data_IF_437710984026
#
_entry.id   IF_437710984026
#
_cell.length_a   1.000
_cell.length_b   1.000
_cell.length_c   1.000
_cell.angle_alpha   90.00
_cell.angle_beta   90.00
_cell.angle_gamma   90.00
#
_symmetry.space_group_name_H-M   'P 1'
#
loop_
_entity.id
_entity.type
_entity.pdbx_description
1 polymer ?
#
# COMPACT_ATOMS: atom_id res chain seq x y z
N UNK A 1 -118.32 -2.53 -33.71
CA UNK A 1 -117.37 -1.46 -34.39
C UNK A 1 -116.44 -1.42 -32.64
N UNK A 2 -114.92 -2.19 -32.76
CA UNK A 2 -114.24 -2.23 -31.67
C UNK A 2 -113.18 -0.99 -31.33
N UNK A 3 -113.07 -0.11 -30.24
CA UNK A 3 -112.04 0.38 -30.56
C UNK A 3 -111.49 0.26 -29.20
N UNK A 4 -110.35 -0.04 -28.50
CA UNK A 4 -109.31 -0.08 -27.42
C UNK A 4 -108.90 1.00 -26.92
N UNK A 5 -109.13 0.98 -25.78
CA UNK A 5 -108.81 2.19 -24.63
C UNK A 5 -107.38 1.41 -24.10
N UNK A 6 -106.68 0.98 -24.82
CA UNK A 6 -104.69 0.01 -23.97
C UNK A 6 -103.91 1.07 -24.30
N UNK A 7 -103.54 2.42 -24.20
CA UNK A 7 -102.73 3.27 -24.61
C UNK A 7 -102.09 3.60 -22.85
N UNK A 8 -102.63 4.19 -21.72
CA UNK A 8 -102.42 5.03 -20.74
C UNK A 8 -102.38 4.63 -19.94
N UNK A 9 -102.87 3.11 -19.17
CA UNK A 9 -101.72 2.57 -18.37
C UNK A 9 -100.16 1.81 -18.80
N UNK A 10 -99.83 1.69 -19.76
CA UNK A 10 -98.66 0.92 -20.19
C UNK A 10 -97.87 2.17 -20.26
N UNK A 11 -98.24 3.44 -20.31
CA UNK A 11 -97.04 5.04 -20.56
C UNK A 11 -97.36 5.17 -19.52
N UNK A 12 -97.56 5.12 -18.67
CA UNK A 12 -97.68 5.64 -16.93
C UNK A 12 -96.71 4.56 -15.97
N UNK A 13 -97.12 3.03 -16.16
CA UNK A 13 -96.11 2.18 -15.83
C UNK A 13 -94.72 2.33 -16.55
N UNK A 14 -94.52 2.50 -17.48
CA UNK A 14 -93.29 2.83 -18.24
C UNK A 14 -92.13 4.03 -17.66
N UNK A 15 -93.11 5.33 -17.82
CA UNK A 15 -93.08 6.28 -16.55
C UNK A 15 -92.51 6.21 -15.13
N UNK A 16 -93.50 5.05 -14.80
CA UNK A 16 -92.93 4.92 -12.97
C UNK A 16 -91.39 4.34 -13.27
N UNK A 17 -91.57 3.34 -13.57
CA UNK A 17 -90.72 2.49 -13.69
C UNK A 17 -89.07 3.04 -14.38
N UNK A 18 -88.83 4.12 -15.67
CA UNK A 18 -88.02 4.56 -15.62
C UNK A 18 -87.42 5.80 -14.34
N UNK A 19 -88.74 6.17 -13.80
CA UNK A 19 -87.85 7.42 -12.58
C UNK A 19 -87.67 6.52 -11.31
N UNK A 20 -88.20 5.36 -11.26
CA UNK A 20 -87.90 3.63 -10.28
C UNK A 20 -86.61 3.98 -10.59
N UNK A 21 -86.08 3.55 -11.68
CA UNK A 21 -84.74 2.93 -12.62
C UNK A 21 -83.42 3.98 -11.87
N UNK A 22 -83.95 5.68 -12.35
CA UNK A 22 -83.52 6.57 -12.04
C UNK A 22 -82.37 6.33 -10.33
N UNK A 23 -83.89 6.47 -9.54
CA UNK A 23 -83.87 6.73 -8.34
C UNK A 23 -83.00 5.52 -8.14
N UNK A 24 -82.82 4.68 -8.22
CA UNK A 24 -81.74 3.12 -7.52
C UNK A 24 -80.99 3.43 -8.29
N UNK A 25 -80.57 3.75 -9.49
CA UNK A 25 -78.93 4.83 -9.66
C UNK A 25 -78.96 5.69 -9.25
N UNK A 26 -79.29 6.63 -8.84
CA UNK A 26 -79.13 7.64 -7.86
C UNK A 26 -78.37 7.47 -6.39
N UNK A 27 -79.42 6.51 -5.78
CA UNK A 27 -79.08 5.62 -4.85
C UNK A 27 -77.75 4.67 -4.75
N UNK A 28 -78.05 3.79 -5.63
CA UNK A 28 -76.31 2.97 -6.02
C UNK A 28 -75.21 4.14 -6.10
N UNK A 29 -75.30 5.13 -6.83
CA UNK A 29 -74.26 6.27 -7.25
C UNK A 29 -74.09 6.74 -5.86
N UNK A 30 -75.18 7.23 -4.94
CA UNK A 30 -74.57 8.01 -2.85
C UNK A 30 -74.08 6.89 -2.69
N UNK A 31 -74.63 5.17 -2.45
CA UNK A 31 -73.82 4.71 -1.72
C UNK A 31 -72.66 4.07 -2.42
N UNK A 32 -72.07 4.07 -3.80
CA UNK A 32 -70.50 4.42 -3.98
C UNK A 32 -69.80 5.04 -4.35
N UNK A 33 -70.43 6.43 -3.66
CA UNK A 33 -69.55 8.04 -3.73
C UNK A 33 -69.02 7.51 -2.32
N UNK A 34 -69.93 7.04 -1.24
CA UNK A 34 -69.63 7.01 0.04
C UNK A 34 -68.72 6.07 0.78
N UNK A 35 -68.88 4.30 -0.19
CA UNK A 35 -67.85 4.02 -0.25
C UNK A 35 -66.39 4.45 -0.90
N UNK A 36 -66.22 5.29 -1.90
CA UNK A 36 -65.43 5.71 -2.25
C UNK A 36 -64.49 6.42 -1.11
N UNK A 37 -65.38 7.49 -0.53
CA UNK A 37 -64.83 8.35 0.69
C UNK A 37 -64.61 7.47 1.75
N UNK A 38 -65.35 6.42 2.38
CA UNK A 38 -64.94 5.43 3.27
C UNK A 38 -62.83 4.90 2.71
N UNK A 39 -62.96 4.17 1.59
CA UNK A 39 -61.88 4.16 0.96
C UNK A 39 -60.38 5.01 1.06
N UNK A 40 -60.72 6.51 0.54
CA UNK A 40 -59.80 7.43 0.53
C UNK A 40 -59.60 7.56 2.02
N UNK A 41 -60.47 7.73 2.98
CA UNK A 41 -60.27 7.94 4.11
C UNK A 41 -59.14 7.22 4.76
N UNK A 42 -59.70 5.67 4.90
CA UNK A 42 -58.35 4.39 4.91
C UNK A 42 -57.37 4.45 4.51
N UNK A 43 -57.19 4.76 3.16
CA UNK A 43 -56.18 5.12 2.80
C UNK A 43 -54.89 6.46 3.09
N UNK A 44 -55.86 7.48 3.72
CA UNK A 44 -55.20 8.09 4.07
C UNK A 44 -54.68 8.18 5.54
N UNK A 45 -55.83 7.40 6.51
CA UNK A 45 -54.96 6.81 7.57
C UNK A 45 -53.68 5.61 7.58
N UNK A 46 -53.89 5.41 6.62
CA UNK A 46 -53.14 4.61 6.08
C UNK A 46 -51.33 5.12 5.82
N UNK A 47 -52.07 6.07 5.06
CA UNK A 47 -50.81 7.19 4.50
C UNK A 47 -49.95 7.34 5.65
N UNK A 48 -50.77 7.84 6.86
CA UNK A 48 -50.54 8.71 7.86
C UNK A 48 -49.54 7.76 8.98
N UNK A 49 -49.86 6.52 9.13
CA UNK A 49 -49.84 5.43 9.90
C UNK A 49 -47.87 5.09 9.03
N UNK A 50 -47.97 4.98 7.56
CA UNK A 50 -46.78 4.72 7.22
C UNK A 50 -45.91 5.95 7.56
N UNK A 51 -46.54 6.96 7.13
CA UNK A 51 -45.45 8.12 7.52
C UNK A 51 -44.86 8.43 8.54
N UNK A 52 -45.65 8.14 9.54
CA UNK A 52 -45.07 7.99 11.15
C UNK A 52 -44.14 6.98 11.41
N UNK A 53 -44.05 5.54 10.67
CA UNK A 53 -43.43 4.31 10.51
C UNK A 53 -41.95 5.10 10.15
N UNK A 54 -41.97 5.38 9.12
CA UNK A 54 -41.02 5.77 8.13
C UNK A 54 -40.12 7.39 8.89
N UNK A 55 -40.74 8.13 9.65
CA UNK A 55 -40.13 9.08 10.43
C UNK A 55 -39.41 8.55 11.91
N UNK A 56 -39.89 7.61 12.00
CA UNK A 56 -39.44 6.70 13.12
C UNK A 56 -38.08 5.69 13.09
N UNK A 57 -38.33 5.15 12.14
CA UNK A 57 -37.00 4.61 10.92
C UNK A 57 -36.07 5.84 10.58
N UNK A 58 -36.38 6.59 10.06
CA UNK A 58 -35.69 7.70 9.26
C UNK A 58 -35.01 8.55 11.40
N UNK A 59 -35.17 8.74 12.03
CA UNK A 59 -34.36 9.20 13.15
C UNK A 59 -33.77 8.02 13.74
N UNK A 60 -34.09 6.85 14.02
CA UNK A 60 -33.36 5.76 14.17
C UNK A 60 -31.91 5.39 13.67
N UNK A 61 -32.10 5.38 12.11
CA UNK A 61 -31.08 5.23 11.44
C UNK A 61 -30.47 6.62 11.52
N UNK A 62 -30.22 7.86 11.98
CA UNK A 62 -29.75 8.61 12.07
C UNK A 62 -29.19 8.81 13.65
N UNK A 63 -30.19 8.75 14.85
CA UNK A 63 -29.43 8.31 15.92
C UNK A 63 -27.93 6.99 15.64
N UNK A 64 -28.07 6.19 14.56
CA UNK A 64 -27.10 5.59 14.31
C UNK A 64 -25.97 5.64 13.67
N UNK A 65 -26.28 6.67 12.55
CA UNK A 65 -25.11 7.41 12.02
C UNK A 65 -24.56 8.30 13.02
N UNK A 66 -24.98 8.83 14.22
CA UNK A 66 -24.38 9.84 15.21
C UNK A 66 -23.69 9.10 15.84
N UNK A 67 -23.99 7.97 16.24
CA UNK A 67 -23.12 6.98 16.90
C UNK A 67 -21.45 6.40 15.99
N UNK A 68 -21.86 5.75 14.98
CA UNK A 68 -20.91 5.82 14.14
C UNK A 68 -19.96 7.04 13.89
N UNK A 69 -20.87 8.18 13.69
CA UNK A 69 -19.57 9.55 13.75
C UNK A 69 -18.74 10.00 14.98
N UNK A 70 -19.57 9.67 15.98
CA UNK A 70 -18.43 9.49 17.20
C UNK A 70 -17.99 8.26 17.28
N UNK A 71 -17.73 7.53 17.13
CA UNK A 71 -16.82 6.27 17.29
C UNK A 71 -15.98 6.43 16.30
N UNK A 72 -16.13 6.99 14.97
CA UNK A 72 -15.33 7.62 14.20
C UNK A 72 -13.98 8.55 14.34
N UNK A 73 -15.36 9.59 15.02
CA UNK A 73 -14.57 10.78 15.68
C UNK A 73 -13.39 10.58 16.63
N UNK A 74 -13.69 9.95 17.37
CA UNK A 74 -12.70 9.07 18.54
C UNK A 74 -11.93 8.33 18.15
N UNK A 75 -12.26 7.02 17.38
CA UNK A 75 -10.83 6.53 16.62
C UNK A 75 -9.87 7.73 15.86
N UNK A 76 -10.64 8.82 15.00
CA UNK A 76 -9.59 9.44 14.17
C UNK A 76 -9.18 10.57 15.55
N UNK A 77 -9.44 11.11 16.48
CA UNK A 77 -9.05 11.57 17.57
C UNK A 77 -7.72 10.81 18.22
N UNK A 78 -8.19 9.31 18.44
CA UNK A 78 -7.17 8.54 19.08
C UNK A 78 -5.74 8.69 17.78
N UNK A 79 -6.07 8.67 16.16
CA UNK A 79 -5.41 8.57 15.35
C UNK A 79 -4.50 9.61 15.36
N UNK A 80 -5.38 10.84 16.04
CA UNK A 80 -4.41 12.40 15.97
C UNK A 80 -3.70 12.65 17.15
N UNK A 81 -4.07 11.78 17.90
CA UNK A 81 -3.46 11.86 19.21
C UNK A 81 -2.05 10.67 19.21
N UNK A 82 -2.24 9.82 18.34
CA UNK A 82 -1.10 8.93 17.95
C UNK A 82 0.07 9.74 16.91
N UNK A 83 -0.71 10.47 16.26
CA UNK A 83 -0.24 11.42 14.89
C UNK A 83 0.69 12.64 15.51
N UNK A 84 -0.16 13.15 16.41
CA UNK A 84 0.70 14.55 17.41
C UNK A 84 1.96 13.58 18.33
N UNK A 85 2.32 12.11 18.97
CA UNK A 85 3.12 11.70 19.30
C UNK A 85 3.76 10.99 18.17
N UNK A 86 3.69 11.09 16.58
CA UNK A 86 4.66 10.90 15.71
C UNK A 86 5.05 12.61 15.85
N UNK A 87 6.15 12.45 16.66
CA UNK A 87 6.93 13.59 16.20
C UNK A 87 7.90 13.06 15.21
N UNK A 88 8.01 13.91 14.37
CA UNK A 88 8.43 13.52 12.71
C UNK A 88 9.76 13.41 13.16
N UNK A 89 10.52 14.21 13.63
CA UNK A 89 12.13 13.88 14.59
C UNK A 89 12.55 12.83 15.07
N UNK A 90 10.91 11.98 15.91
CA UNK A 90 11.13 11.16 16.54
C UNK A 90 11.04 10.00 15.11
N UNK A 91 10.00 10.01 13.95
CA UNK A 91 10.06 8.74 13.37
C UNK A 91 11.45 8.62 12.59
N UNK A 92 12.13 9.93 12.46
CA UNK A 92 13.79 9.76 11.58
C UNK A 92 14.49 10.31 13.47
N UNK A 93 14.43 9.21 14.33
CA UNK A 93 15.35 9.30 15.38
C UNK A 93 16.85 9.77 14.72
N UNK A 94 17.59 10.35 14.48
CA UNK A 94 18.69 10.32 13.57
C UNK A 94 19.89 10.16 14.32
N UNK A 95 20.28 8.99 13.90
CA UNK A 95 21.35 7.98 14.78
C UNK A 95 22.59 8.54 14.67
N UNK A 96 23.18 10.03 14.46
CA UNK A 96 24.28 10.91 14.19
C UNK A 96 23.97 11.44 16.01
N UNK A 97 25.72 12.24 16.25
CA UNK A 97 25.72 13.32 16.84
C UNK A 97 24.71 14.77 16.43
N UNK A 98 24.80 15.31 16.97
CA UNK A 98 24.23 16.90 16.72
C UNK A 98 25.17 17.46 15.99
N UNK A 99 26.46 17.43 16.19
CA UNK A 99 27.64 17.89 15.28
C UNK A 99 27.19 17.49 14.34
N UNK A 100 27.50 16.38 13.80
CA UNK A 100 27.21 15.52 12.62
C UNK A 100 25.74 15.97 11.69
N UNK A 101 25.07 16.22 12.88
CA UNK A 101 23.59 16.98 11.96
C UNK A 101 23.45 18.13 12.11
N UNK A 102 24.09 18.76 12.38
CA UNK A 102 24.43 20.48 12.27
C UNK A 102 25.46 20.68 10.83
N UNK A 103 26.22 19.44 10.24
CA UNK A 103 27.34 19.48 9.07
C UNK A 103 26.44 19.67 8.13
N UNK A 104 26.92 21.11 7.28
CA UNK A 104 26.10 21.30 5.67
C UNK A 104 26.86 20.29 4.96
N UNK A 105 25.77 19.78 4.26
CA UNK A 105 26.37 18.94 2.68
C UNK A 105 26.76 20.01 2.33
N UNK A 106 27.88 20.64 1.27
CA UNK A 106 28.44 21.66 0.85
C UNK A 106 27.92 21.57 -1.02
N UNK A 107 26.88 22.74 -1.26
CA UNK A 107 25.99 22.78 -2.43
C UNK A 107 27.08 22.61 -3.81
N UNK A 108 28.33 22.54 -3.91
CA UNK A 108 29.04 21.81 -4.85
C UNK A 108 30.22 20.55 -4.70
N UNK A 109 29.07 19.66 -3.90
CA UNK A 109 29.29 18.11 -3.44
C UNK A 109 29.15 17.65 -4.77
N UNK A 110 30.27 17.10 -5.09
CA UNK A 110 30.05 16.00 -6.62
C UNK A 110 28.91 14.55 -6.26
N UNK A 111 28.39 14.29 -7.27
CA UNK A 111 27.26 13.24 -7.01
C UNK A 111 27.63 12.25 -6.61
N UNK A 112 27.44 11.71 -5.69
CA UNK A 112 27.86 9.99 -5.18
C UNK A 112 27.79 9.26 -5.92
N UNK A 113 28.72 8.26 -6.80
CA UNK A 113 28.74 7.69 -7.43
C UNK A 113 29.17 6.43 -6.81
N UNK A 114 28.38 5.88 -6.05
CA UNK A 114 28.65 4.03 -5.20
C UNK A 114 27.22 3.68 -5.79
N UNK A 115 26.81 2.12 -5.80
CA UNK A 115 26.04 0.78 -6.40
C UNK A 115 25.28 1.02 -5.08
N UNK A 116 23.76 1.19 -4.64
CA UNK A 116 23.02 2.02 -3.54
C UNK A 116 23.35 -0.16 -3.09
N UNK A 117 23.17 -0.35 -1.88
CA UNK A 117 23.44 -1.18 -0.93
C UNK A 117 22.05 -1.69 -0.30
N UNK A 118 21.50 -2.19 -0.73
CA UNK A 118 20.08 -2.69 -0.08
C UNK A 118 20.19 -3.88 0.74
N UNK A 119 21.67 -4.89 1.19
CA UNK A 119 21.86 -5.46 1.92
C UNK A 119 21.63 -6.93 1.23
N UNK A 120 21.81 -7.12 -0.05
CA UNK A 120 22.62 -8.61 -0.53
C UNK A 120 24.21 -8.43 -0.70
N UNK A 121 24.75 -7.36 -0.99
CA UNK A 121 26.44 -7.34 -1.27
C UNK A 121 26.82 -7.61 -0.25
N UNK A 122 28.01 -7.46 -0.57
CA UNK A 122 29.24 -7.65 0.24
C UNK A 122 29.41 -6.48 1.30
N UNK A 123 29.22 -6.24 2.25
CA UNK A 123 29.29 -4.65 3.40
C UNK A 123 30.79 -3.82 3.27
N UNK A 124 31.68 -5.12 3.04
CA UNK A 124 33.28 -4.97 3.02
C UNK A 124 33.46 -4.24 1.62
N UNK A 125 33.13 -4.65 0.30
CA UNK A 125 33.01 -4.45 -0.68
C UNK A 125 32.59 -2.49 -1.27
N UNK A 126 31.03 -2.95 -0.30
CA UNK A 126 30.35 -1.62 -0.38
C UNK A 126 31.18 -0.74 0.21
N UNK A 127 31.58 -0.79 1.87
CA UNK A 127 32.37 0.13 2.45
C UNK A 127 33.63 0.54 2.06
N UNK A 128 34.59 -0.15 0.83
CA UNK A 128 35.59 0.36 -0.12
C UNK A 128 35.42 0.63 -0.60
N UNK A 129 34.18 0.46 -1.43
CA UNK A 129 33.74 1.74 -2.98
C UNK A 129 33.55 2.88 -2.29
N UNK A 130 32.80 3.28 -1.05
CA UNK A 130 32.47 4.68 -0.70
C UNK A 130 33.83 5.33 -0.14
N UNK A 131 34.39 4.72 0.74
CA UNK A 131 35.89 5.44 0.93
C UNK A 131 36.40 5.91 0.14
N UNK A 132 36.70 5.08 -1.12
CA UNK A 132 37.56 5.41 -2.35
C UNK A 132 37.03 6.89 -3.23
N UNK A 133 35.50 6.79 -2.96
CA UNK A 133 34.65 7.82 -3.20
C UNK A 133 35.04 9.22 -2.39
N UNK A 134 35.10 8.82 -1.10
CA UNK A 134 35.17 9.89 -0.34
C UNK A 134 36.35 10.56 -0.32
N UNK A 135 37.94 9.75 -0.35
CA UNK A 135 39.16 9.96 -0.88
C UNK A 135 39.30 11.10 -1.38
N UNK A 136 38.66 10.68 -2.89
CA UNK A 136 38.44 11.85 -3.85
C UNK A 136 37.92 13.09 -4.09
N UNK A 137 36.96 12.96 -2.83
CA UNK A 137 35.95 14.30 -2.56
C UNK A 137 36.20 15.01 -1.26
N UNK A 138 37.46 14.73 -0.66
CA UNK A 138 37.52 15.39 0.40
C UNK A 138 36.80 15.36 1.41
N UNK A 139 35.93 14.14 1.48
CA UNK A 139 34.86 14.69 2.75
C UNK A 139 35.49 14.58 4.20
N UNK A 140 34.27 15.42 4.78
CA UNK A 140 35.00 15.01 6.14
C UNK A 140 34.00 13.85 6.90
N UNK A 141 34.61 13.73 8.03
CA UNK A 141 34.11 12.14 8.71
C UNK A 141 32.77 12.68 9.22
N UNK A 142 31.53 13.40 9.55
CA UNK A 142 30.90 14.04 9.55
C UNK A 142 30.15 13.95 8.35
N UNK A 143 30.27 13.94 7.31
CA UNK A 143 29.83 14.43 5.93
C UNK A 143 29.91 12.83 5.25
N UNK A 144 31.06 12.18 5.54
CA UNK A 144 31.03 10.60 4.99
C UNK A 144 29.57 9.80 6.17
N UNK A 145 29.38 10.31 7.22
CA UNK A 145 28.34 9.74 8.15
C UNK A 145 27.21 9.37 7.26
N UNK A 146 27.05 11.14 6.89
CA UNK A 146 25.82 11.34 5.57
C UNK A 146 25.67 10.69 4.65
N UNK A 147 26.55 11.29 3.94
CA UNK A 147 26.44 10.42 2.57
C UNK A 147 26.56 9.04 2.79
N UNK A 148 27.37 7.94 3.45
CA UNK A 148 26.91 7.16 3.83
C UNK A 148 25.45 6.66 3.46
N UNK A 149 25.08 6.93 4.29
CA UNK A 149 23.24 7.08 4.51
C UNK A 149 22.68 7.26 3.23
N UNK A 150 23.02 7.59 2.27
CA UNK A 150 22.08 7.89 0.72
C UNK A 150 22.37 6.97 -0.03
N UNK A 151 23.49 6.00 0.24
CA UNK A 151 24.02 4.78 -0.51
C UNK A 151 23.26 3.80 -0.27
N UNK A 152 21.94 3.73 1.26
CA UNK A 152 21.51 2.59 1.69
C UNK A 152 20.33 2.96 1.50
N UNK A 153 19.65 1.46 0.71
CA UNK A 153 18.46 0.68 0.38
C UNK A 153 17.81 -0.15 1.20
N UNK A 154 16.05 -0.44 0.76
CA UNK A 154 15.99 -1.89 0.80
C UNK A 154 16.00 -2.20 2.73
N UNK A 155 16.13 -3.73 2.47
CA UNK A 155 17.00 -4.28 3.96
C UNK A 155 17.98 -3.21 4.86
N UNK A 156 18.73 -2.44 4.26
CA UNK A 156 19.71 -1.49 4.92
C UNK A 156 19.37 -0.03 5.07
N UNK A 157 18.40 0.21 5.13
CA UNK A 157 17.23 1.34 4.97
C UNK A 157 16.75 1.15 6.73
N UNK A 158 16.08 -0.58 6.38
CA UNK A 158 15.01 -0.75 7.71
C UNK A 158 15.72 -1.05 8.75
N UNK A 159 17.32 -1.03 8.90
CA UNK A 159 18.44 -1.58 9.89
C UNK A 159 18.80 -0.11 10.52
N UNK A 160 18.78 0.79 9.21
CA UNK A 160 18.92 2.20 9.81
C UNK A 160 18.13 2.69 10.92
N UNK A 161 17.32 2.49 10.68
CA UNK A 161 15.49 3.04 11.51
C UNK A 161 15.61 2.36 12.80
N UNK A 162 16.31 1.09 12.77
CA UNK A 162 16.29 0.27 14.55
C UNK A 162 17.31 0.87 15.20
N UNK A 163 18.20 1.72 14.52
CA UNK A 163 19.96 1.97 15.44
C UNK A 163 19.03 2.77 16.62
N UNK A 164 19.56 2.97 17.59
CA UNK A 164 19.07 4.34 19.08
C UNK A 164 20.01 5.21 18.62
N UNK A 165 18.85 6.64 18.34
CA UNK A 165 19.50 8.07 18.13
C UNK A 165 20.68 8.16 18.85
N UNK A 166 21.69 8.94 18.26
CA UNK A 166 22.78 9.58 19.19
C UNK A 166 23.90 8.22 19.20
N UNK A 167 23.69 7.48 18.82
CA UNK A 167 24.71 6.25 19.08
C UNK A 167 26.18 6.11 17.96
N UNK A 168 25.98 6.60 17.00
CA UNK A 168 26.98 7.09 15.87
C UNK A 168 27.50 8.51 15.87
N UNK A 169 28.60 8.55 16.25
CA UNK A 169 29.42 9.70 17.09
C UNK A 169 30.63 10.19 15.43
N UNK A 170 31.24 8.78 14.64
CA UNK A 170 31.85 9.03 13.92
C UNK A 170 32.02 8.22 12.52
N UNK A 171 32.21 8.46 11.71
CA UNK A 171 32.22 7.12 10.53
C UNK A 171 32.78 5.86 10.98
N UNK A 172 34.01 5.57 11.81
CA UNK A 172 34.36 4.56 11.79
C UNK A 172 32.97 3.89 13.00
N UNK A 173 32.79 4.35 13.60
CA UNK A 173 31.44 3.68 14.51
C UNK A 173 30.70 3.31 13.74
N UNK A 174 29.85 4.08 12.79
CA UNK A 174 29.37 3.61 11.40
C UNK A 174 29.23 2.60 10.61
N UNK A 175 30.60 2.49 9.98
CA UNK A 175 31.38 1.05 9.74
C UNK A 175 31.46 0.38 10.01
N UNK A 176 31.66 0.04 11.85
CA UNK A 176 31.47 -1.31 12.77
C UNK A 176 30.11 -1.54 12.51
N UNK A 177 29.61 -0.82 13.11
CA UNK A 177 27.81 -1.29 13.44
C UNK A 177 27.33 -1.89 11.65
N UNK A 178 27.58 -0.87 10.86
CA UNK A 178 27.17 -1.42 9.51
C UNK A 178 28.02 -3.05 9.44
N UNK A 179 28.81 -2.75 8.83
CA UNK A 179 29.68 -4.39 8.57
C UNK A 179 29.36 -5.62 9.97
N UNK A 180 29.60 -5.13 11.08
CA UNK A 180 28.82 -6.11 12.07
C UNK A 180 27.21 -7.03 11.78
N UNK A 181 26.71 -6.05 11.17
CA UNK A 181 24.97 -5.97 11.08
C UNK A 181 25.02 -7.13 9.65
N UNK A 182 25.80 -6.93 8.96
CA UNK A 182 25.49 -7.73 7.53
C UNK A 182 26.88 -8.34 7.25
N UNK A 183 27.25 -8.73 8.19
CA UNK A 183 28.83 -9.88 8.43
C UNK A 183 28.15 -10.90 7.52
N UNK A 184 27.30 -11.72 7.70
CA UNK A 184 26.44 -12.60 6.92
C UNK A 184 26.60 -12.72 5.57
N UNK A 185 26.25 -11.55 4.71
CA UNK A 185 26.32 -11.16 3.84
C UNK A 185 27.76 -10.96 3.09
N UNK A 186 28.82 -11.47 3.75
CA UNK A 186 30.35 -11.40 3.29
C UNK A 186 30.19 -12.24 1.89
N UNK A 187 31.06 -11.99 0.85
CA UNK A 187 30.95 -12.87 -0.77
C UNK A 187 31.91 -14.07 0.19
N UNK A 188 31.45 -15.15 -0.10
CA UNK A 188 32.10 -16.32 0.42
C UNK A 188 33.50 -16.25 -0.43
N UNK A 189 34.73 -16.41 0.23
CA UNK A 189 35.77 -16.23 0.06
C UNK A 189 36.09 -17.28 -0.90
N UNK A 190 36.63 -17.00 -2.19
CA UNK A 190 36.92 -18.74 -3.18
C UNK A 190 37.89 -18.86 -2.71
N UNK A 191 38.13 -20.19 -2.66
CA UNK A 191 39.12 -21.36 -1.91
C UNK A 191 40.26 -21.65 -3.61
N UNK A 192 41.35 -21.96 -3.58
CA UNK A 192 42.06 -23.21 -4.39
C UNK A 192 41.26 -24.00 -5.43
N UNK A 193 40.57 -24.53 -4.36
CA UNK A 193 39.63 -25.38 -4.76
C UNK A 193 38.34 -25.59 -6.16
N UNK A 194 37.81 -24.23 -5.61
CA UNK A 194 36.70 -23.29 -6.21
C UNK A 194 37.53 -22.91 -7.76
N UNK A 195 39.08 -22.97 -8.15
CA UNK A 195 39.59 -22.57 -9.73
C UNK A 195 39.41 -23.95 -9.62
N UNK A 196 39.68 -25.47 -9.70
CA UNK A 196 39.49 -26.74 -10.14
C UNK A 196 38.06 -27.11 -10.74
N UNK A 197 36.93 -26.49 -10.51
CA UNK A 197 35.69 -26.26 -10.85
C UNK A 197 35.43 -25.61 -12.13
N UNK A 198 36.23 -24.64 -12.76
CA UNK A 198 35.89 -24.05 -13.91
C UNK A 198 36.89 -24.77 -14.83
N UNK A 199 35.93 -25.11 -15.93
CA UNK A 199 36.12 -25.90 -17.36
C UNK A 199 36.09 -25.00 -18.36
N UNK A 200 36.76 -25.32 -19.75
CA UNK A 200 36.40 -25.00 -20.70
C UNK A 200 35.61 -25.35 -21.30
N UNK A 201 34.23 -24.45 -21.40
CA UNK A 201 32.96 -25.58 -22.11
C UNK A 201 33.19 -25.69 -23.91
N UNK A 202 32.06 -26.32 -23.79
CA UNK A 202 32.35 -26.82 -25.62
C UNK A 202 32.04 -25.92 -26.44
N UNK A 203 33.01 -25.81 -27.34
CA UNK A 203 32.96 -24.31 -28.25
C UNK A 203 33.41 -23.11 -27.73
N UNK A 204 33.58 -22.95 -26.55
CA UNK A 204 34.37 -21.71 -25.97
C UNK A 204 35.95 -21.77 -25.99
N UNK A 205 36.28 -20.72 -26.91
CA UNK A 205 37.27 -20.09 -27.17
C UNK A 205 38.55 -19.77 -25.68
N UNK A 206 39.64 -19.52 -25.90
CA UNK A 206 40.42 -20.03 -24.99
C UNK A 206 40.70 -18.74 -24.31
N UNK A 207 40.57 -17.58 -25.13
CA UNK A 207 40.39 -16.29 -24.37
C UNK A 207 39.19 -16.01 -23.66
N UNK A 208 38.16 -16.49 -24.32
CA UNK A 208 36.95 -16.41 -23.07
C UNK A 208 37.04 -17.40 -21.87
N UNK A 209 37.76 -18.39 -21.89
CA UNK A 209 37.93 -19.46 -21.07
C UNK A 209 38.85 -18.79 -19.72
N UNK A 210 39.79 -18.13 -20.47
CA UNK A 210 40.71 -17.64 -19.69
C UNK A 210 40.22 -16.35 -19.10
N UNK A 211 39.44 -15.58 -19.47
CA UNK A 211 39.02 -13.95 -18.75
C UNK A 211 38.52 -14.66 -17.89
N UNK A 212 37.52 -15.93 -17.76
CA UNK A 212 36.74 -16.67 -16.66
C UNK A 212 37.47 -16.61 -15.28
N UNK A 213 38.60 -17.56 -16.02
CA UNK A 213 39.57 -17.97 -14.86
C UNK A 213 39.86 -17.11 -14.36
N UNK A 214 40.67 -16.11 -14.90
CA UNK A 214 41.03 -14.83 -14.13
C UNK A 214 40.32 -14.68 -13.38
N UNK A 215 38.92 -13.89 -13.75
CA UNK A 215 38.03 -13.17 -12.44
C UNK A 215 37.74 -14.07 -11.48
N UNK A 216 37.95 -15.46 -11.43
CA UNK A 216 37.25 -15.98 -10.70
C UNK A 216 38.95 -15.99 -9.06
N UNK A 217 40.30 -16.07 -9.82
CA UNK A 217 41.47 -16.25 -9.71
C UNK A 217 41.84 -14.70 -9.05
N UNK A 218 41.37 -13.83 -9.14
CA UNK A 218 41.81 -12.30 -8.71
C UNK A 218 40.69 -12.34 -7.34
N UNK A 219 39.98 -13.41 -6.82
CA UNK A 219 38.84 -12.90 -5.77
C UNK A 219 39.22 -14.54 -5.35
N UNK A 220 40.46 -15.28 -5.52
CA UNK A 220 40.95 -16.53 -4.55
C UNK A 220 41.62 -15.84 -3.38
N UNK A 221 41.83 -15.62 -2.32
CA UNK A 221 42.43 -15.21 -1.02
C UNK A 221 43.41 -16.38 -0.97
N UNK A 222 44.56 -16.69 -1.56
CA UNK A 222 45.30 -17.96 -1.40
C UNK A 222 46.89 -17.80 -1.44
N UNK A 223 47.42 -17.98 -0.57
CA UNK A 223 49.35 -18.07 -0.81
C UNK A 223 49.78 -19.25 -1.55
N UNK A 224 49.45 -20.19 -1.66
CA UNK A 224 49.40 -21.46 -2.77
C UNK A 224 49.51 -21.15 -4.43
N UNK A 225 49.82 -20.01 -4.84
CA UNK A 225 49.38 -19.72 -6.16
C UNK A 225 50.32 -20.53 -7.31
N UNK A 226 51.21 -21.49 -6.65
CA UNK A 226 51.04 -22.83 -7.46
C UNK A 226 50.34 -23.46 -8.45
N UNK A 227 49.06 -23.66 -7.06
CA UNK A 227 48.23 -24.36 -7.76
C UNK A 227 47.13 -23.78 -8.55
N UNK A 228 47.00 -22.54 -9.09
CA UNK A 228 46.99 -21.82 -10.25
C UNK A 228 46.65 -22.58 -11.66
N UNK A 229 48.48 -22.52 -12.07
CA UNK A 229 48.67 -23.57 -13.51
C UNK A 229 48.14 -24.61 -13.09
N UNK A 230 47.91 -25.12 -12.16
CA UNK A 230 47.29 -27.13 -11.88
C UNK A 230 45.80 -26.77 -12.26
N UNK A 231 45.03 -25.58 -11.94
CA UNK A 231 44.21 -25.76 -12.02
C UNK A 231 43.04 -25.15 -13.68
N UNK A 232 44.13 -24.19 -14.13
CA UNK A 232 44.12 -23.87 -15.48
C UNK A 232 44.02 -25.09 -16.12
N UNK A 233 45.42 -25.71 -16.43
CA UNK A 233 45.48 -26.58 -17.19
C UNK A 233 44.67 -28.02 -16.79
N UNK A 234 43.70 -28.08 -16.13
CA UNK A 234 43.10 -29.20 -15.71
C UNK A 234 41.26 -28.73 -16.46
N UNK A 235 41.45 -27.66 -16.12
CA UNK A 235 40.13 -27.22 -16.98
C UNK A 235 40.23 -26.96 -18.71
N UNK A 236 41.27 -27.25 -19.10
CA UNK A 236 41.54 -26.79 -20.54
C UNK A 236 40.86 -28.45 -21.48
N UNK A 237 40.06 -27.79 -22.25
CA UNK A 237 39.67 -29.22 -23.50
C UNK A 237 40.66 -29.57 -23.96
N UNK A 238 40.67 -30.98 -23.99
CA UNK A 238 41.46 -31.68 -25.11
C UNK A 238 41.30 -31.02 -26.25
N UNK A 239 41.93 -30.83 -27.06
CA UNK A 239 41.82 -29.87 -28.45
C UNK A 239 41.77 -31.55 -29.52
#
# INVERSE_FOLDING_TARGET
MIMPLTRNQASSTNEVASLQERSDEQSWLSAEAVRRQMEAEERHCQAEEWHLKAMKMAKQREEELRQQITIMKAATEKVRGLVQEVDIHALWRQPFSEEINRTPIPTNFRELVVDPFDGTQDPHSHLQAFQTQMYNSGGSDALNCKLFLDTLRGVAMQWLSILLAWTIQSFKDLAVLFVSQFIANKAKRLEVADLFDIRQAKGENLKSYLARFNNVMVRVNDSEQKFFVKAFQKGLQAG
#
